data_IF_716251842339
#
_entry.id   IF_716251842339
#
_cell.length_a   1.000
_cell.length_b   1.000
_cell.length_c   1.000
_cell.angle_alpha   90.00
_cell.angle_beta   90.00
_cell.angle_gamma   90.00
#
_symmetry.space_group_name_H-M   'P 1'
#
loop_
_entity.id
_entity.type
_entity.pdbx_description
1 polymer ?
#
# COMPACT_ATOMS: atom_id res chain seq x y z
N UNK A 1 -15.62 16.56 10.98
CA UNK A 1 -14.81 15.90 10.73
C UNK A 1 -14.24 16.81 9.04
N UNK A 2 -13.43 17.08 8.55
CA UNK A 2 -12.92 17.80 6.86
C UNK A 2 -13.26 17.04 5.98
N UNK A 3 -13.85 16.88 4.71
CA UNK A 3 -13.99 16.07 3.58
C UNK A 3 -12.40 15.93 3.65
N UNK A 4 -11.30 16.44 3.54
CA UNK A 4 -10.18 15.60 3.41
C UNK A 4 -9.82 14.61 4.34
N UNK A 5 -10.27 14.64 6.11
CA UNK A 5 -9.86 13.48 6.80
C UNK A 5 -10.14 12.50 6.34
N UNK A 6 -11.52 12.32 5.55
CA UNK A 6 -11.62 10.86 4.74
C UNK A 6 -10.74 10.26 4.18
N UNK A 7 -9.32 10.95 3.17
CA UNK A 7 -8.46 10.27 2.94
C UNK A 7 -8.00 9.67 3.90
N UNK A 8 -7.57 9.48 4.65
CA UNK A 8 -7.07 8.90 5.92
C UNK A 8 -7.66 7.81 6.45
N UNK A 9 -9.24 8.33 7.15
CA UNK A 9 -9.65 7.34 7.44
C UNK A 9 -11.04 7.55 7.01
N UNK A 10 -11.34 7.05 6.09
CA UNK A 10 -12.88 7.03 5.36
C UNK A 10 -14.37 6.77 6.20
N UNK A 11 -14.98 6.96 6.59
CA UNK A 11 -16.59 6.88 7.33
C UNK A 11 -17.64 7.37 6.70
N UNK A 12 -18.52 6.77 6.63
CA UNK A 12 -20.11 7.33 6.26
C UNK A 12 -19.95 7.22 5.06
N UNK A 13 -21.10 8.49 5.03
CA UNK A 13 -21.06 8.58 3.04
C UNK A 13 -19.98 9.00 2.57
N UNK A 14 -19.59 10.19 3.31
CA UNK A 14 -18.54 11.07 2.40
C UNK A 14 -17.20 9.94 2.74
N UNK A 15 -16.83 9.12 3.64
CA UNK A 15 -16.15 8.42 3.28
C UNK A 15 -16.20 7.04 2.07
N UNK A 16 -17.16 6.43 1.51
CA UNK A 16 -17.81 6.30 0.42
C UNK A 16 -17.21 6.53 -0.90
N UNK A 17 -17.51 7.54 -0.86
CA UNK A 17 -17.28 8.58 -2.03
C UNK A 17 -15.92 9.14 -2.00
N UNK A 18 -15.00 9.39 -0.93
CA UNK A 18 -13.18 9.59 -1.17
C UNK A 18 -12.65 8.09 -1.62
N UNK A 19 -13.28 7.25 -1.06
CA UNK A 19 -12.78 5.81 -1.21
C UNK A 19 -12.93 5.28 -2.55
N UNK A 20 -14.24 6.11 -3.58
CA UNK A 20 -14.49 5.54 -4.70
C UNK A 20 -13.74 6.89 -6.10
N UNK A 21 -13.30 7.90 -5.31
CA UNK A 21 -12.63 8.99 -6.40
C UNK A 21 -11.18 8.36 -6.49
N UNK A 22 -10.72 7.72 -5.27
CA UNK A 22 -9.32 7.02 -4.40
C UNK A 22 -8.68 6.39 -5.41
N UNK A 23 -9.77 4.94 -5.99
CA UNK A 23 -10.07 4.17 -6.48
C UNK A 23 -9.18 4.60 -8.09
N UNK A 24 -9.89 5.47 -8.91
CA UNK A 24 -9.92 6.04 -9.69
C UNK A 24 -8.46 7.22 -10.18
N UNK A 25 -8.99 7.92 -8.87
CA UNK A 25 -7.26 9.01 -8.88
C UNK A 25 -6.23 8.38 -9.13
N UNK A 26 -5.76 7.16 -8.20
CA UNK A 26 -4.29 6.80 -8.19
C UNK A 26 -3.75 5.70 -9.23
N UNK A 27 -4.62 5.45 -10.19
CA UNK A 27 -4.89 4.41 -10.98
C UNK A 27 -3.34 4.88 -11.72
N UNK A 28 -3.23 5.89 -12.77
CA UNK A 28 -2.02 6.07 -13.02
C UNK A 28 -1.20 5.41 -12.10
N UNK A 29 -0.70 6.24 -11.22
CA UNK A 29 0.27 6.18 -10.64
C UNK A 29 0.13 4.53 -10.01
N UNK A 30 -0.40 4.02 -9.52
CA UNK A 30 -0.10 2.54 -9.62
C UNK A 30 0.00 1.67 -10.58
N UNK A 31 -0.35 1.97 -12.17
CA UNK A 31 0.22 1.26 -13.56
C UNK A 31 1.41 1.55 -13.58
N UNK A 32 1.80 2.91 -13.15
CA UNK A 32 3.42 3.55 -13.55
C UNK A 32 4.33 2.41 -12.35
N UNK A 33 4.43 2.65 -11.33
CA UNK A 33 5.16 2.12 -10.35
C UNK A 33 4.72 0.31 -10.55
N UNK A 34 4.29 0.07 -10.58
CA UNK A 34 3.69 -1.85 -11.05
C UNK A 34 4.81 -2.03 -12.29
N UNK A 35 5.39 -0.79 -13.03
CA UNK A 35 6.38 -1.18 -13.83
C UNK A 35 7.81 -1.99 -13.54
N UNK A 36 8.33 -1.59 -12.22
CA UNK A 36 9.18 -1.97 -11.40
C UNK A 36 8.68 -3.64 -10.22
N UNK A 37 7.48 -3.96 -10.74
CA UNK A 37 7.30 -5.13 -9.93
C UNK A 37 6.82 -6.28 -10.40
N UNK A 38 7.94 -7.60 -10.57
CA UNK A 38 7.47 -8.63 -11.78
C UNK A 38 7.59 -9.89 -10.25
N UNK A 39 5.89 -10.26 -9.79
CA UNK A 39 6.10 -11.35 -8.90
C UNK A 39 5.82 -12.27 -9.63
N UNK A 40 6.26 -13.30 -9.14
CA UNK A 40 5.93 -14.65 -9.59
C UNK A 40 4.60 -15.11 -10.18
N UNK A 41 4.13 -15.92 -10.83
CA UNK A 41 2.65 -15.96 -11.35
C UNK A 41 1.98 -16.45 -10.21
N UNK A 42 2.18 -17.32 -9.07
CA UNK A 42 1.52 -17.89 -8.07
C UNK A 42 2.09 -17.44 -6.83
N UNK A 43 2.34 -15.91 -6.97
CA UNK A 43 3.01 -15.36 -5.58
C UNK A 43 1.78 -14.94 -4.28
N UNK A 44 2.19 -15.12 -3.11
CA UNK A 44 1.19 -14.72 -2.19
C UNK A 44 1.78 -12.96 -2.17
N UNK A 45 0.52 -12.50 -2.01
CA UNK A 45 0.67 -10.97 -1.95
C UNK A 45 -0.04 -10.04 -1.00
N UNK A 46 0.39 -9.63 -0.09
CA UNK A 46 -0.41 -8.72 0.81
C UNK A 46 -0.13 -7.38 0.20
N UNK A 47 -1.22 -6.67 0.22
CA UNK A 47 -1.82 -4.98 0.05
C UNK A 47 -1.94 -4.51 0.99
N UNK A 48 -0.98 -3.55 1.71
CA UNK A 48 -1.12 -2.84 3.67
C UNK A 48 -1.85 -1.43 2.86
N UNK A 49 -3.34 -1.75 3.17
CA UNK A 49 -4.16 -0.35 3.44
C UNK A 49 -4.31 -0.22 1.80
N UNK A 50 -5.32 -1.54 1.66
CA UNK A 50 -6.02 -1.73 -0.03
C UNK A 50 -6.79 -0.64 -0.42
N UNK A 51 -7.74 0.43 0.39
CA UNK A 51 -8.66 1.08 0.39
C UNK A 51 -9.76 0.18 -0.25
N UNK A 52 -10.64 1.16 -1.33
CA UNK A 52 -11.45 0.28 -2.04
C UNK A 52 -10.73 -1.12 -3.18
N UNK A 53 -9.97 -1.47 -2.93
CA UNK A 53 -9.62 -2.93 -3.66
C UNK A 53 -9.29 -2.64 -5.35
N UNK A 54 -9.11 -1.38 -5.89
CA UNK A 54 -8.85 -1.41 -7.27
C UNK A 54 -7.18 -1.96 -7.27
N UNK A 55 -6.24 -1.82 -6.61
CA UNK A 55 -5.18 -2.50 -7.18
C UNK A 55 -4.61 -3.79 -6.67
N UNK A 56 -5.46 -4.16 -5.96
CA UNK A 56 -6.14 -6.14 -5.63
C UNK A 56 -6.20 -6.35 -6.88
N UNK A 57 -7.21 -6.00 -7.92
CA UNK A 57 -7.61 -6.81 -9.49
C UNK A 57 -6.66 -6.56 -9.73
N UNK A 58 -5.68 -5.43 -9.92
CA UNK A 58 -4.59 -5.87 -11.02
C UNK A 58 -3.23 -6.51 -10.50
N UNK A 59 -3.66 -6.99 -8.89
CA UNK A 59 -2.37 -7.73 -8.39
C UNK A 59 -2.68 -8.81 -8.50
N UNK A 60 -4.13 -9.30 -8.72
CA UNK A 60 -4.61 -10.59 -8.76
C UNK A 60 -4.31 -10.93 -10.45
N UNK A 61 -4.17 -9.83 -11.23
CA UNK A 61 -3.61 -10.30 -12.97
C UNK A 61 -2.35 -10.60 -12.58
N UNK A 62 -1.36 -9.86 -12.04
CA UNK A 62 -0.16 -10.02 -12.26
C UNK A 62 0.45 -11.24 -11.52
N UNK A 63 -0.62 -11.83 -10.74
CA UNK A 63 -0.15 -13.38 -10.08
C UNK A 63 -1.83 -14.10 -10.67
N UNK A 64 -1.48 -14.47 -11.26
CA UNK A 64 -2.67 -15.36 -12.25
C UNK A 64 -2.91 -16.92 -11.41
N UNK A 65 -1.83 -17.30 -11.14
CA UNK A 65 -1.96 -18.97 -10.14
C UNK A 65 -1.82 -18.42 -8.72
N UNK A 66 -1.51 -16.93 -8.41
CA UNK A 66 -1.72 -16.81 -6.72
C UNK A 66 -2.65 -16.38 -6.03
N UNK A 67 -2.20 -16.05 -4.68
CA UNK A 67 -3.72 -15.14 -4.14
C UNK A 67 -3.35 -13.25 -3.97
N UNK A 68 -4.12 -13.12 -3.67
CA UNK A 68 -3.75 -11.49 -3.23
C UNK A 68 -4.81 -11.35 -1.83
N UNK A 69 -4.13 -11.10 -0.80
CA UNK A 69 -4.65 -10.38 0.25
C UNK A 69 -4.89 -8.90 0.61
N UNK A 70 -5.52 -8.41 1.21
CA UNK A 70 -5.76 -7.02 1.46
C UNK A 70 -5.95 -7.09 2.49
N UNK A 71 -5.41 -5.89 3.70
CA UNK A 71 -5.96 -5.09 3.98
C UNK A 71 -5.59 -3.52 4.32
N UNK A 72 -6.99 -3.46 5.31
CA UNK A 72 -7.59 -1.89 5.68
C UNK A 72 -7.85 -1.65 7.03
N UNK A 73 -8.08 -0.63 7.71
CA UNK A 73 -8.11 -0.19 9.10
C UNK A 73 -9.60 0.21 9.16
N UNK A 74 -9.70 1.01 7.92
CA UNK A 74 -11.34 1.46 7.55
C UNK A 74 -12.12 0.77 7.12
N UNK A 75 -13.51 0.21 7.93
CA UNK A 75 -14.50 -0.86 7.27
C UNK A 75 -15.05 -0.56 5.99
N UNK A 76 -15.44 0.96 6.03
CA UNK A 76 -15.91 1.09 4.80
C UNK A 76 -15.02 0.78 3.83
N UNK A 77 -13.64 1.10 3.79
CA UNK A 77 -12.98 0.54 2.68
C UNK A 77 -12.78 -0.57 2.25
N UNK A 78 -12.58 -1.63 3.63
CA UNK A 78 -12.94 -3.37 3.41
C UNK A 78 -14.29 -3.73 3.28
N UNK A 79 -15.29 -3.01 3.36
CA UNK A 79 -16.50 -3.42 2.62
C UNK A 79 -16.60 -2.89 1.40
N UNK A 80 -16.13 -2.07 0.53
CA UNK A 80 -15.99 -1.37 -0.50
C UNK A 80 -14.93 -2.04 -1.48
N UNK A 81 -13.46 -2.82 -0.80
CA UNK A 81 -12.82 -3.87 -1.96
C UNK A 81 -12.95 -5.31 -1.70
N UNK A 82 -14.06 -5.97 -0.97
CA UNK A 82 -14.54 -7.02 -0.82
C UNK A 82 -16.00 -6.92 -1.57
N UNK A 83 -16.81 -5.78 -2.25
CA UNK A 83 -17.36 -6.04 -3.39
C UNK A 83 -16.90 -5.45 -4.85
N UNK A 84 -15.86 -4.60 -4.96
CA UNK A 84 -14.96 -4.95 -5.86
C UNK A 84 -14.39 -5.90 -6.62
N UNK A 85 -14.47 -6.68 -5.20
CA UNK A 85 -13.33 -8.20 -5.79
C UNK A 85 -14.40 -9.32 -5.04
N UNK A 86 -15.61 -9.49 -5.20
CA UNK A 86 -16.22 -10.49 -4.79
C UNK A 86 -16.06 -11.85 -5.90
N UNK A 87 -15.86 -11.64 -6.71
CA UNK A 87 -15.66 -13.10 -7.87
C UNK A 87 -14.31 -13.46 -7.57
N UNK A 88 -12.87 -12.67 -7.10
CA UNK A 88 -11.99 -13.01 -6.91
C UNK A 88 -11.86 -13.85 -5.36
N UNK A 89 -12.92 -13.05 -4.34
CA UNK A 89 -13.34 -13.97 -3.31
C UNK A 89 -13.69 -15.08 -3.16
N UNK A 90 -14.85 -15.11 -4.23
CA UNK A 90 -15.39 -16.60 -4.15
C UNK A 90 -15.02 -17.69 -5.06
N UNK A 91 -14.08 -17.31 -5.60
CA UNK A 91 -12.75 -18.01 -6.23
C UNK A 91 -11.57 -18.37 -5.28
N UNK A 92 -11.65 -17.91 -4.24
CA UNK A 92 -10.55 -18.31 -3.12
C UNK A 92 -9.02 -17.98 -3.41
N UNK A 93 -9.28 -16.68 -4.41
CA UNK A 93 -8.07 -16.22 -4.56
C UNK A 93 -7.54 -14.86 -4.05
N UNK A 94 -8.68 -14.30 -3.26
CA UNK A 94 -8.59 -12.65 -2.84
C UNK A 94 -9.16 -12.62 -1.42
N UNK A 95 -8.71 -12.20 0.21
CA UNK A 95 -8.72 -11.96 0.78
C UNK A 95 -9.23 -10.67 1.51
N UNK A 96 -10.33 -9.89 2.30
CA UNK A 96 -9.79 -8.19 2.61
C UNK A 96 -10.42 -8.82 4.11
N UNK A 97 -9.73 -8.43 4.82
CA UNK A 97 -9.84 -7.78 6.39
C UNK A 97 -9.72 -6.84 6.77
N UNK A 98 -10.52 -6.13 8.21
CA UNK A 98 -9.88 -5.01 8.74
C UNK A 98 -8.45 -5.54 9.46
N UNK A 99 -7.78 -4.71 9.52
CA UNK A 99 -6.64 -4.76 10.27
C UNK A 99 -5.35 -3.61 9.98
N UNK A 100 -4.39 -3.45 11.12
CA UNK A 100 -3.50 -1.93 10.90
C UNK A 100 -2.52 -2.77 10.65
N UNK A 101 -1.51 -1.96 10.14
CA UNK A 101 0.13 -2.56 9.67
C UNK A 101 0.83 -2.72 10.84
N UNK A 102 0.14 -1.73 12.21
CA UNK A 102 0.92 -1.82 13.27
C UNK A 102 1.23 -3.43 14.21
N UNK A 103 0.13 -4.51 13.51
CA UNK A 103 -0.23 -5.54 13.95
C UNK A 103 -0.75 -6.49 13.13
N UNK A 104 0.34 -6.81 11.89
CA UNK A 104 -0.18 -7.70 10.92
C UNK A 104 -0.67 -9.41 11.42
N UNK A 105 -1.96 -9.56 10.71
CA UNK A 105 -2.78 -10.66 11.79
C UNK A 105 -2.23 -11.94 10.63
N UNK A 106 -0.84 -12.35 10.38
CA UNK A 106 -0.47 -12.73 9.70
C UNK A 106 1.15 -13.68 10.16
N UNK A 107 1.13 -14.65 9.98
CA UNK A 107 2.24 -15.22 10.75
C UNK A 107 3.76 -14.84 9.79
N UNK A 108 4.97 -15.13 10.27
CA UNK A 108 5.85 -14.80 9.46
C UNK A 108 6.54 -15.80 8.20
N UNK A 109 6.58 -14.89 7.44
CA UNK A 109 7.29 -15.78 6.57
C UNK A 109 5.83 -16.00 5.38
N UNK A 110 5.16 -15.56 4.93
CA UNK A 110 3.78 -15.76 4.31
C UNK A 110 4.02 -15.62 2.87
N UNK A 111 4.42 -13.85 2.60
CA UNK A 111 4.07 -12.99 1.56
C UNK A 111 5.27 -13.23 0.61
N UNK A 112 5.41 -13.66 -0.81
CA UNK A 112 6.71 -12.97 -1.47
C UNK A 112 6.94 -11.68 -2.61
N UNK A 113 5.29 -10.55 -1.77
CA UNK A 113 5.20 -9.55 -1.95
C UNK A 113 4.25 -8.63 -1.15
N UNK A 114 4.78 -7.44 -0.34
CA UNK A 114 3.82 -6.69 0.52
C UNK A 114 4.01 -5.68 -0.60
N UNK A 115 2.67 -4.74 -0.68
CA UNK A 115 2.52 -3.60 -1.76
C UNK A 115 1.70 -2.82 -0.74
N UNK A 116 2.39 -1.33 -0.45
CA UNK A 116 1.71 0.16 -0.18
C UNK A 116 1.52 1.34 -0.96
N UNK A 117 0.36 1.20 -1.47
CA UNK A 117 -0.26 2.34 -1.92
C UNK A 117 -0.85 3.78 -1.76
N UNK A 118 0.07 5.00 -2.01
CA UNK A 118 -0.56 5.62 -0.60
C UNK A 118 -0.97 5.67 0.45
N UNK A 119 -0.48 4.70 1.17
CA UNK A 119 -0.39 4.75 2.67
C UNK A 119 -0.09 4.87 3.28
N UNK A 120 1.70 4.59 3.39
CA UNK A 120 2.63 5.15 3.74
C UNK A 120 2.51 5.92 5.03
N UNK A 121 2.42 7.57 4.53
CA UNK A 121 1.99 8.79 5.02
C UNK A 121 1.34 8.55 5.99
N UNK A 122 0.86 8.03 6.61
CA UNK A 122 -0.25 7.62 7.79
C UNK A 122 -0.07 6.67 8.65
N UNK A 123 1.22 5.90 8.56
CA UNK A 123 1.15 4.56 9.04
C UNK A 123 2.23 5.34 10.53
N UNK A 124 1.84 4.58 11.51
CA UNK A 124 2.89 5.59 13.17
C UNK A 124 3.76 4.46 13.09
N UNK A 125 5.23 4.90 13.73
CA UNK A 125 5.75 4.66 13.94
C UNK A 125 6.59 3.53 12.79
N UNK A 126 7.24 4.57 11.94
CA UNK A 126 7.09 3.96 10.74
C UNK A 126 8.40 2.30 10.47
N UNK A 127 9.39 2.62 11.17
CA UNK A 127 10.34 1.70 10.94
C UNK A 127 9.79 0.07 11.84
N UNK A 128 8.94 0.48 13.21
CA UNK A 128 8.16 -0.84 13.51
C UNK A 128 6.96 -0.92 12.52
N UNK A 129 6.63 -0.54 11.90
CA UNK A 129 5.47 -1.22 11.12
C UNK A 129 6.36 -1.76 9.52
N UNK A 130 7.72 -1.43 9.27
CA UNK A 130 8.28 -1.81 8.31
C UNK A 130 8.67 -3.06 8.69
N UNK A 131 9.17 -3.24 9.90
CA UNK A 131 9.27 -4.60 10.97
C UNK A 131 8.42 -5.30 10.82
N UNK A 132 7.01 -5.18 10.98
CA UNK A 132 6.00 -5.88 11.12
C UNK A 132 5.99 -6.33 9.44
N UNK A 133 5.86 -5.65 8.35
CA UNK A 133 6.03 -6.13 6.69
C UNK A 133 7.16 -6.94 6.52
N UNK A 134 8.21 -6.96 7.27
CA UNK A 134 9.84 -7.74 7.39
C UNK A 134 9.33 -8.66 7.71
N UNK A 135 8.50 -9.12 8.85
CA UNK A 135 8.30 -10.51 9.62
C UNK A 135 7.79 -10.92 8.59
N UNK A 136 6.43 -10.50 7.85
CA UNK A 136 5.80 -11.52 7.20
C UNK A 136 6.13 -11.88 5.91
N UNK A 137 6.69 -10.96 5.26
CA UNK A 137 7.50 -11.37 3.87
C UNK A 137 8.78 -12.46 3.99
N UNK A 138 8.77 -13.01 3.27
CA UNK A 138 9.46 -14.57 3.26
C UNK A 138 10.96 -14.00 2.46
N UNK A 139 12.07 -14.61 2.90
CA UNK A 139 13.59 -14.25 2.57
C UNK A 139 13.54 -14.06 1.35
N UNK A 140 14.12 -13.05 0.59
CA UNK A 140 14.02 -12.65 -0.79
C UNK A 140 12.81 -12.32 -1.50
N UNK A 141 12.30 -12.12 -0.10
CA UNK A 141 10.71 -11.27 -0.81
C UNK A 141 10.64 -9.82 -1.27
N UNK A 142 9.65 -9.25 -1.74
CA UNK A 142 9.71 -7.53 -2.41
C UNK A 142 9.05 -6.88 -0.88
N UNK A 143 9.44 -5.50 -0.40
CA UNK A 143 8.44 -4.69 0.10
C UNK A 143 8.17 -3.74 -1.38
N UNK A 144 6.95 -3.13 -1.33
CA UNK A 144 6.85 -2.61 -2.67
C UNK A 144 6.19 -1.00 -2.37
N UNK A 145 6.53 0.27 -1.98
CA UNK A 145 5.71 1.27 -1.75
C UNK A 145 5.92 2.04 -2.80
N UNK A 146 4.19 2.73 -3.29
CA UNK A 146 4.50 3.67 -4.47
C UNK A 146 3.32 4.86 -4.32
N UNK A 147 4.03 5.82 -4.43
CA UNK A 147 3.15 7.19 -3.79
C UNK A 147 3.20 8.31 -4.84
N UNK A 148 2.12 8.93 -4.52
CA UNK A 148 2.10 10.23 -5.42
C UNK A 148 3.12 11.77 -5.28
N UNK A 149 3.48 11.65 -3.65
CA UNK A 149 4.11 12.96 -3.34
C UNK A 149 5.23 12.18 -2.91
N UNK A 150 6.20 12.63 -3.02
CA UNK A 150 7.99 12.28 -3.01
C UNK A 150 8.39 13.28 -1.79
N UNK A 151 8.04 14.31 -1.75
CA UNK A 151 8.35 15.16 -0.31
C UNK A 151 9.57 16.39 -0.88
N UNK A 152 9.71 16.30 -2.57
CA UNK A 152 10.01 17.66 -2.62
C UNK A 152 9.61 18.25 -3.53
N UNK A 153 8.40 18.74 -3.19
CA UNK A 153 8.06 19.64 -4.27
C UNK A 153 7.13 20.48 -3.22
N UNK A 154 6.99 21.64 -3.50
CA UNK A 154 5.78 23.02 -2.80
C UNK A 154 4.73 22.69 -2.69
N UNK A 155 4.03 21.38 -3.54
CA UNK A 155 2.65 20.71 -3.74
C UNK A 155 2.41 19.75 -2.76
N UNK A 156 3.63 19.24 -2.27
CA UNK A 156 3.51 18.13 -0.57
C UNK A 156 3.12 18.68 0.33
N UNK A 157 3.92 20.24 0.62
CA UNK A 157 3.68 21.07 1.77
C UNK A 157 2.50 21.22 2.14
N UNK A 158 1.37 21.13 0.86
CA UNK A 158 0.44 21.65 0.99
C UNK A 158 -0.87 20.65 1.70
N UNK A 159 -0.24 19.25 1.11
CA UNK A 159 -1.44 18.07 1.69
C UNK A 159 -1.06 18.04 3.51
N UNK A 160 0.09 18.47 3.28
CA UNK A 160 0.46 17.81 5.28
C UNK A 160 -0.02 18.68 5.80
N UNK A 161 -0.48 19.92 5.23
CA UNK A 161 -1.13 21.21 5.55
C UNK A 161 -2.78 20.71 5.81
N UNK A 162 -3.37 20.10 5.00
CA UNK A 162 -4.23 20.02 5.02
C UNK A 162 -5.38 18.73 5.60
N UNK A 163 -4.22 17.12 5.65
CA UNK A 163 -4.92 16.23 6.07
C UNK A 163 -3.87 16.01 7.10
N UNK A 164 -4.84 16.05 8.38
CA UNK A 164 -3.98 15.87 9.65
C UNK A 164 -3.64 14.41 9.95
N UNK A 165 -1.99 14.58 10.28
CA UNK A 165 -1.21 13.13 10.78
C UNK A 165 -1.15 12.68 9.75
N UNK A 166 -0.83 13.32 8.01
CA UNK A 166 -0.33 13.14 6.99
C UNK A 166 1.51 13.87 7.23
N UNK A 167 2.10 12.27 6.67
CA UNK A 167 3.74 12.40 7.06
C UNK A 167 4.12 12.43 5.42
N UNK A 168 4.67 12.85 4.29
CA UNK A 168 5.44 13.07 3.07
C UNK A 168 7.08 12.45 3.25
N UNK A 169 7.42 11.48 2.89
CA UNK A 169 8.72 10.76 2.99
C UNK A 169 9.59 11.17 1.78
N UNK A 170 11.03 11.84 1.51
CA UNK A 170 11.49 11.32 0.89
C UNK A 170 12.28 9.89 0.63
N UNK A 171 12.55 9.80 -0.82
CA UNK A 171 12.89 8.56 -0.73
C UNK A 171 14.61 8.06 0.21
N UNK A 172 15.23 9.57 0.25
CA UNK A 172 16.32 9.02 1.10
C UNK A 172 15.35 8.87 2.29
N UNK A 173 14.84 9.36 2.83
CA UNK A 173 14.25 9.08 4.67
C UNK A 173 13.89 7.83 4.27
N UNK A 174 12.80 7.03 3.58
CA UNK A 174 12.43 6.06 2.93
C UNK A 174 13.04 4.84 3.09
N UNK A 175 14.38 4.99 2.72
CA UNK A 175 15.97 4.22 2.27
C UNK A 175 16.37 3.87 3.71
N UNK A 176 16.62 5.09 4.77
CA UNK A 176 17.50 5.02 6.20
C UNK A 176 16.02 4.30 6.94
N UNK A 177 14.87 4.27 6.80
CA UNK A 177 13.93 3.93 7.63
C UNK A 177 13.75 1.85 7.40
N UNK A 178 13.61 2.14 5.92
CA UNK A 178 13.54 0.31 5.66
C UNK A 178 15.10 -0.55 5.75
N UNK A 179 15.88 -0.02 5.68
CA UNK A 179 17.47 -0.21 6.36
C UNK A 179 17.21 -0.58 7.47
N UNK A 180 16.73 0.61 8.30
CA UNK A 180 16.60 -0.13 9.92
C UNK A 180 15.64 -1.04 10.34
N UNK A 181 14.86 -1.18 9.31
CA UNK A 181 13.76 -2.54 9.82
C UNK A 181 14.71 -3.50 9.00
N UNK A 182 15.71 -3.49 8.61
CA UNK A 182 16.34 -4.95 8.26
C UNK A 182 16.34 -5.13 6.28
N UNK A 183 15.76 -4.76 5.94
CA UNK A 183 15.60 -4.91 4.21
C UNK A 183 17.07 -3.90 3.75
N UNK A 184 17.18 -4.63 2.36
CA UNK A 184 18.28 -4.24 1.93
C UNK A 184 18.16 -4.57 0.13
N UNK A 185 19.24 -4.69 -0.70
CA UNK A 185 18.33 -3.86 -2.07
C UNK A 185 17.63 -2.85 -2.69
N UNK A 186 17.28 -1.94 -1.53
CA UNK A 186 16.32 -0.94 -1.34
C UNK A 186 17.01 0.02 -2.79
N UNK A 187 15.77 0.05 -3.75
CA UNK A 187 15.89 1.02 -4.83
C UNK A 187 14.76 1.70 -5.05
N UNK A 188 14.64 3.04 -5.68
CA UNK A 188 13.77 4.19 -6.13
C UNK A 188 14.04 4.46 -7.40
N UNK A 189 12.62 4.99 -7.44
CA UNK A 189 12.15 5.55 -8.82
C UNK A 189 11.11 6.24 -8.90
N UNK A 190 12.02 7.71 -9.24
CA UNK A 190 10.61 9.17 -9.64
C UNK A 190 10.64 9.17 -11.48
N UNK A 191 9.15 10.08 -11.29
CA UNK A 191 9.06 10.41 -12.69
C UNK A 191 8.66 12.39 -12.88
N UNK A 192 9.05 12.82 -13.36
CA UNK A 192 8.36 14.24 -13.67
C UNK A 192 6.85 14.82 -13.11
N UNK A 193 6.32 14.04 -12.75
CA UNK A 193 5.12 13.91 -12.35
C UNK A 193 5.11 14.51 -10.53
N UNK A 194 6.50 13.80 -10.16
CA UNK A 194 6.97 13.63 -8.40
C UNK A 194 6.37 12.19 -7.84
N UNK A 195 5.99 11.33 -9.02
CA UNK A 195 5.36 10.42 -8.22
C UNK A 195 6.79 9.15 -7.62
N UNK A 196 7.20 8.68 -6.48
CA UNK A 196 8.29 8.18 -6.15
C UNK A 196 7.74 6.74 -5.80
N UNK A 197 8.32 5.50 -6.09
CA UNK A 197 8.70 4.34 -6.05
C UNK A 197 9.46 3.69 -5.48
N UNK A 198 9.32 2.57 -4.71
CA UNK A 198 10.41 2.46 -3.71
C UNK A 198 10.30 0.72 -3.95
N UNK A 199 11.45 -0.29 -3.64
CA UNK A 199 11.16 -1.59 -4.15
C UNK A 199 12.19 -1.53 -2.29
N UNK A 200 12.27 -2.91 -1.75
CA UNK A 200 13.17 -3.01 -0.67
C UNK A 200 13.14 -5.04 -0.43
N UNK A 201 14.23 -5.39 -0.68
CA UNK A 201 14.42 -7.31 -0.33
C UNK A 201 14.38 -7.53 1.27
N UNK A 202 14.12 -8.27 1.75
CA UNK A 202 14.26 -9.09 2.88
C UNK A 202 15.90 -10.18 3.02
N UNK A 203 16.32 -9.89 3.37
CA UNK A 203 17.43 -10.85 3.27
C UNK A 203 16.95 -12.40 3.70
#
# INVERSE_FOLDING_TARGET
MSFFENTRKPVGLGGKIMVAMMNVGHSAMAAWGLRFLQPAPDAMVLDCGCGGGANLKTLLKLCPKGKVQGIDYSAVSVEKARKVNAGAIAAGRCTVQQASVAELPFGPEQFEVVTAFETVYFWPELVQNFREVYRVLKPGGIFFICNEANGETAKDDKWTQIINGMTIYTDTALKAYLEQAGFCKIQSHKNKKGWLCVTAQKR
#
